data_IF_193985702810
#
_entry.id   IF_193985702810
#
_cell.length_a   1.000
_cell.length_b   1.000
_cell.length_c   1.000
_cell.angle_alpha   90.00
_cell.angle_beta   90.00
_cell.angle_gamma   90.00
#
_symmetry.space_group_name_H-M   'P 1'
#
loop_
_entity.id
_entity.type
_entity.pdbx_description
1 polymer ?
#
# COMPACT_ATOMS: atom_id res chain seq x y z
N UNK A 1 -85.06 44.93 27.80
CA UNK A 1 -84.34 45.20 27.07
C UNK A 1 -82.76 44.64 26.96
N UNK A 2 -82.11 44.51 26.09
CA UNK A 2 -81.08 43.74 25.08
C UNK A 2 -80.77 42.90 26.01
N UNK A 3 -81.00 41.12 25.05
CA UNK A 3 -80.16 40.92 24.17
C UNK A 3 -78.25 41.15 23.99
N UNK A 4 -77.97 39.57 24.15
CA UNK A 4 -76.38 39.40 23.31
C UNK A 4 -76.15 38.28 23.44
N UNK A 5 -75.58 37.51 22.13
CA UNK A 5 -75.60 36.07 21.98
C UNK A 5 -74.28 35.42 22.38
N UNK A 6 -74.07 34.17 22.25
CA UNK A 6 -72.60 33.59 21.54
C UNK A 6 -72.44 33.12 22.34
N UNK A 7 -71.18 32.23 22.45
CA UNK A 7 -70.33 31.37 21.02
C UNK A 7 -69.78 29.92 22.20
N UNK A 8 -70.92 28.98 21.47
CA UNK A 8 -70.06 27.35 21.60
C UNK A 8 -68.35 27.26 21.25
N UNK A 9 -67.63 26.84 22.08
CA UNK A 9 -66.53 27.07 21.86
C UNK A 9 -66.04 25.08 22.03
N UNK A 10 -65.82 24.66 20.49
CA UNK A 10 -65.58 23.99 20.09
C UNK A 10 -63.87 23.11 20.36
N UNK A 11 -62.87 22.85 21.74
CA UNK A 11 -61.67 22.86 21.58
C UNK A 11 -61.47 21.15 20.77
N UNK A 12 -60.81 21.72 19.78
CA UNK A 12 -60.26 20.74 18.87
C UNK A 12 -58.78 20.24 19.15
N UNK A 13 -58.03 19.10 20.46
CA UNK A 13 -57.01 18.78 20.23
C UNK A 13 -56.77 18.03 19.49
N UNK A 14 -55.32 18.57 18.92
CA UNK A 14 -54.72 17.97 17.36
C UNK A 14 -53.57 17.28 18.01
N UNK A 15 -53.34 16.33 18.44
CA UNK A 15 -52.22 15.31 18.40
C UNK A 15 -51.38 15.59 17.34
N UNK A 16 -50.13 15.93 17.70
CA UNK A 16 -48.76 15.65 16.62
C UNK A 16 -48.41 14.57 17.13
N UNK A 17 -48.55 13.60 16.06
CA UNK A 17 -48.13 12.11 16.23
C UNK A 17 -46.27 12.48 15.70
N UNK A 18 -45.76 12.56 16.26
CA UNK A 18 -44.01 12.64 15.74
C UNK A 18 -43.64 11.01 15.47
N UNK A 19 -43.93 11.18 14.10
CA UNK A 19 -43.29 10.06 13.45
C UNK A 19 -41.85 10.05 13.56
N UNK A 20 -41.52 9.15 14.12
CA UNK A 20 -39.86 9.03 14.04
C UNK A 20 -39.83 8.42 12.82
N UNK A 21 -39.23 8.59 11.93
CA UNK A 21 -38.02 8.19 10.97
C UNK A 21 -36.87 7.33 11.19
N UNK A 22 -37.27 6.59 11.79
CA UNK A 22 -36.37 5.00 11.87
C UNK A 22 -35.65 5.03 10.70
N UNK A 23 -34.72 5.57 10.02
CA UNK A 23 -33.95 5.76 8.98
C UNK A 23 -33.01 4.14 9.01
N UNK A 24 -33.11 2.88 8.53
CA UNK A 24 -32.87 2.11 8.48
C UNK A 24 -31.44 2.12 7.63
N UNK A 25 -30.28 2.43 8.87
CA UNK A 25 -28.61 2.94 7.87
C UNK A 25 -28.93 1.10 7.88
N UNK A 26 -28.90 0.87 6.20
CA UNK A 26 -28.38 0.02 5.56
C UNK A 26 -27.12 -0.17 5.77
N UNK A 27 -26.92 -1.35 6.76
CA UNK A 27 -25.14 -1.58 7.12
C UNK A 27 -24.64 -1.82 5.67
N UNK A 28 -23.50 -0.94 5.27
CA UNK A 28 -22.51 -1.17 4.62
C UNK A 28 -21.99 -2.39 4.29
N UNK A 29 -22.25 -3.41 3.49
CA UNK A 29 -21.44 -4.23 3.89
C UNK A 29 -19.97 -4.50 3.98
N UNK A 30 -19.79 -5.24 5.26
CA UNK A 30 -18.11 -5.31 5.61
C UNK A 30 -17.18 -5.64 4.67
N UNK A 31 -16.60 -5.15 3.86
CA UNK A 31 -15.46 -5.65 2.85
C UNK A 31 -14.36 -6.43 3.96
N UNK A 32 -14.09 -6.36 4.84
CA UNK A 32 -13.38 -7.19 5.70
C UNK A 32 -13.60 -8.55 6.45
N UNK A 33 -15.12 -8.73 6.57
CA UNK A 33 -15.90 -10.02 7.00
C UNK A 33 -15.51 -10.86 6.64
N UNK A 34 -15.22 -10.93 4.77
CA UNK A 34 -15.25 -12.19 4.19
C UNK A 34 -13.37 -12.30 4.18
N UNK A 35 -12.59 -11.67 4.52
CA UNK A 35 -10.92 -11.74 4.75
C UNK A 35 -10.82 -12.39 6.11
N UNK A 36 -11.99 -11.69 7.33
CA UNK A 36 -11.17 -12.00 8.67
C UNK A 36 -11.01 -13.38 9.07
N UNK A 37 -10.14 -13.52 9.60
CA UNK A 37 -9.66 -15.07 10.15
C UNK A 37 -8.71 -15.91 9.15
N UNK A 38 -8.57 -15.44 7.98
CA UNK A 38 -7.90 -15.98 6.78
C UNK A 38 -6.38 -15.56 7.07
N UNK A 39 -5.82 -16.74 6.23
CA UNK A 39 -4.01 -16.09 6.37
C UNK A 39 -3.59 -15.96 5.26
N UNK A 40 -4.47 -15.84 4.10
CA UNK A 40 -4.20 -15.73 2.51
C UNK A 40 -5.30 -15.24 1.69
N UNK A 41 -5.33 -13.88 1.52
CA UNK A 41 -6.47 -13.05 0.87
C UNK A 41 -5.80 -12.72 -0.57
N UNK A 42 -7.14 -12.09 -1.50
CA UNK A 42 -6.58 -11.97 -2.63
C UNK A 42 -6.41 -10.24 -2.39
N UNK A 43 -5.21 -9.66 -2.92
CA UNK A 43 -4.95 -8.15 -2.72
C UNK A 43 -6.22 -6.96 -3.14
N UNK A 44 -7.49 -7.51 -4.20
CA UNK A 44 -8.08 -6.73 -3.91
C UNK A 44 -9.11 -6.82 -3.08
N UNK A 45 -9.71 -8.36 -2.44
CA UNK A 45 -10.22 -8.25 -1.14
C UNK A 45 -9.96 -7.52 0.12
N UNK A 46 -8.32 -7.41 -0.08
CA UNK A 46 -8.12 -7.02 1.15
C UNK A 46 -7.43 -5.58 0.70
N UNK A 47 -7.52 -5.05 -0.18
CA UNK A 47 -7.38 -3.49 -0.86
C UNK A 47 -8.76 -3.01 -0.51
N UNK A 48 -10.04 -3.46 -0.25
CA UNK A 48 -11.39 -3.06 -0.49
C UNK A 48 -11.50 -3.00 0.80
N UNK A 49 -10.98 -3.81 1.54
CA UNK A 49 -11.00 -3.86 3.34
C UNK A 49 -10.23 -2.75 3.82
N UNK A 50 -9.15 -2.48 3.69
CA UNK A 50 -8.47 -1.27 4.37
C UNK A 50 -8.85 -0.08 3.75
N UNK A 51 -9.37 0.38 2.80
CA UNK A 51 -10.05 1.28 2.18
C UNK A 51 -11.62 1.51 2.65
N UNK A 52 -12.04 0.97 3.43
CA UNK A 52 -13.49 1.00 3.72
C UNK A 52 -13.33 1.71 5.28
N UNK A 53 -12.68 1.65 5.99
CA UNK A 53 -12.05 2.72 7.28
C UNK A 53 -11.87 4.15 6.74
N UNK A 54 -12.57 4.96 6.96
CA UNK A 54 -12.59 6.18 7.62
C UNK A 54 -11.58 6.91 7.89
N UNK A 55 -10.52 8.34 7.63
CA UNK A 55 -9.50 8.47 8.36
C UNK A 55 -10.24 9.41 9.19
N UNK A 56 -9.76 9.05 11.00
CA UNK A 56 -10.54 9.49 12.07
C UNK A 56 -9.08 10.83 12.39
N UNK A 57 -10.00 11.96 12.37
CA UNK A 57 -8.68 13.62 12.43
C UNK A 57 -8.12 13.46 13.47
N UNK A 58 -8.62 12.99 14.70
CA UNK A 58 -8.14 13.04 15.70
C UNK A 58 -6.74 12.07 16.09
N UNK A 59 -7.06 10.95 15.22
CA UNK A 59 -6.15 9.81 15.15
C UNK A 59 -5.16 10.22 14.34
N UNK A 60 -5.52 10.94 13.33
CA UNK A 60 -4.55 11.42 12.10
C UNK A 60 -3.76 12.51 12.62
N UNK A 61 -3.75 13.39 13.45
CA UNK A 61 -3.34 14.99 14.22
C UNK A 61 -2.32 14.11 14.99
N UNK A 62 -2.56 12.79 16.03
CA UNK A 62 -1.43 12.17 16.71
C UNK A 62 -0.56 11.09 16.10
N UNK A 63 -1.20 10.80 15.13
CA UNK A 63 -0.20 9.98 14.33
C UNK A 63 1.17 10.81 13.80
N UNK A 64 0.71 12.09 13.37
CA UNK A 64 1.25 12.79 12.52
C UNK A 64 2.19 13.99 13.85
N UNK A 65 1.90 14.31 14.78
CA UNK A 65 2.76 14.78 16.42
C UNK A 65 3.54 13.21 16.45
N UNK A 66 3.14 12.59 16.38
CA UNK A 66 3.98 11.41 17.23
C UNK A 66 5.66 11.38 15.89
N UNK A 67 5.01 10.94 14.93
CA UNK A 67 6.08 11.04 13.68
C UNK A 67 6.83 12.60 13.85
N UNK A 68 6.37 13.67 13.80
CA UNK A 68 7.59 15.15 14.06
C UNK A 68 8.11 15.02 14.87
N UNK A 69 7.52 14.35 16.47
CA UNK A 69 8.69 14.18 17.04
C UNK A 69 9.71 12.83 17.42
N UNK A 70 9.77 12.07 16.41
CA UNK A 70 10.46 11.25 16.91
C UNK A 70 11.62 11.16 15.01
N UNK A 71 11.44 11.95 14.29
CA UNK A 71 12.55 12.27 12.88
C UNK A 71 13.17 12.90 13.57
N UNK A 72 13.58 14.19 14.28
CA UNK A 72 14.86 14.84 14.81
C UNK A 72 15.75 13.83 15.19
N UNK A 73 15.40 12.47 15.76
CA UNK A 73 16.35 11.64 15.93
C UNK A 73 17.31 10.78 15.13
N UNK A 74 16.46 10.85 13.90
CA UNK A 74 17.40 10.38 12.72
C UNK A 74 18.27 11.21 12.15
N UNK A 75 19.30 10.91 11.90
CA UNK A 75 21.29 11.78 11.56
C UNK A 75 20.56 12.19 10.04
N UNK A 76 19.99 11.36 9.25
CA UNK A 76 19.68 10.93 8.37
C UNK A 76 19.21 12.05 7.36
N UNK A 77 17.93 12.99 8.02
CA UNK A 77 16.95 13.12 7.84
C UNK A 77 17.31 15.11 7.00
N UNK A 78 18.33 15.86 7.67
CA UNK A 78 19.14 16.79 7.84
C UNK A 78 20.48 16.57 6.45
N UNK A 79 20.66 15.83 6.20
CA UNK A 79 22.27 15.28 5.79
C UNK A 79 21.54 15.08 4.26
N UNK A 80 20.13 14.27 4.41
CA UNK A 80 19.82 13.83 2.88
C UNK A 80 19.40 15.33 2.02
N UNK A 81 19.12 16.34 2.97
CA UNK A 81 18.11 17.80 2.43
C UNK A 81 19.40 18.23 1.20
N UNK A 82 20.85 18.35 2.06
CA UNK A 82 21.73 19.23 1.66
C UNK A 82 23.13 17.93 1.03
N UNK A 83 22.99 16.49 0.59
CA UNK A 83 24.10 15.95 0.58
C UNK A 83 24.57 16.27 -0.79
N UNK A 84 26.41 16.71 -0.29
CA UNK A 84 27.45 16.92 -0.92
C UNK A 84 27.81 15.72 -1.94
N UNK A 85 28.84 16.30 -3.02
CA UNK A 85 29.16 15.85 -3.98
C UNK A 85 30.09 14.21 -2.96
N UNK A 86 29.73 12.93 -3.55
CA UNK A 86 29.35 12.45 -4.75
C UNK A 86 27.59 12.04 -4.80
N UNK A 87 27.47 12.23 -3.71
CA UNK A 87 26.08 11.97 -3.49
C UNK A 87 24.75 13.28 -3.81
N UNK A 88 25.17 13.91 -5.12
CA UNK A 88 24.61 14.94 -5.65
C UNK A 88 22.71 14.41 -6.15
N UNK A 89 23.39 13.25 -6.65
CA UNK A 89 22.03 12.15 -7.36
C UNK A 89 21.87 11.37 -6.38
N UNK A 90 22.00 11.83 -4.79
CA UNK A 90 21.07 11.27 -3.78
C UNK A 90 19.57 11.83 -3.35
N UNK A 91 18.92 10.74 -2.81
CA UNK A 91 17.40 11.67 -2.48
C UNK A 91 17.81 12.98 -1.45
N UNK A 92 17.20 13.75 -1.85
CA UNK A 92 16.68 14.75 -1.66
C UNK A 92 15.65 15.49 -1.24
N UNK A 93 15.14 14.34 0.06
CA UNK A 93 13.71 14.56 0.59
C UNK A 93 13.67 15.27 1.79
N UNK A 94 12.42 15.84 1.95
CA UNK A 94 12.18 16.51 3.16
C UNK A 94 11.28 15.90 3.14
N UNK A 95 11.36 15.35 4.89
CA UNK A 95 10.32 14.81 5.50
C UNK A 95 9.48 15.55 6.02
N UNK A 96 10.22 17.03 6.58
CA UNK A 96 8.99 17.95 7.16
C UNK A 96 8.24 18.60 6.37
N UNK A 97 8.03 18.68 5.36
CA UNK A 97 7.29 19.13 4.45
C UNK A 97 6.46 18.65 3.95
N UNK A 98 6.75 17.36 4.00
CA UNK A 98 6.43 15.87 2.86
C UNK A 98 4.76 16.11 4.89
N UNK A 99 5.03 15.67 5.82
CA UNK A 99 4.12 15.40 6.96
C UNK A 99 3.14 16.80 6.54
N UNK A 100 4.28 17.72 6.75
CA UNK A 100 3.30 19.40 6.62
C UNK A 100 1.82 19.26 5.76
N UNK A 101 2.35 18.31 4.43
CA UNK A 101 1.44 18.49 3.23
C UNK A 101 0.16 17.46 3.66
N UNK A 102 1.07 15.90 3.82
CA UNK A 102 0.33 15.17 4.74
C UNK A 102 -1.10 15.17 5.77
N UNK A 103 -0.32 16.49 6.42
CA UNK A 103 -1.71 16.79 7.70
C UNK A 103 -2.45 17.82 6.83
N UNK A 104 -2.31 18.61 6.71
CA UNK A 104 -3.11 19.50 5.28
C UNK A 104 -4.16 19.04 4.38
N UNK A 105 -3.90 17.98 4.10
CA UNK A 105 -5.16 17.66 2.95
C UNK A 105 -5.99 16.14 3.81
N UNK A 106 -7.26 16.12 3.49
CA UNK A 106 -8.30 15.06 3.21
C UNK A 106 -7.99 13.74 2.41
N UNK A 107 -8.45 12.29 3.16
CA UNK A 107 -7.87 11.01 2.33
C UNK A 107 -9.10 10.28 2.41
N UNK A 108 -9.40 9.67 1.34
CA UNK A 108 -10.71 9.09 1.18
C UNK A 108 -11.14 8.24 1.96
N UNK A 109 -9.74 7.16 2.65
CA UNK A 109 -9.46 5.90 3.80
C UNK A 109 -8.74 6.40 4.49
N UNK A 110 -8.05 5.68 5.62
CA UNK A 110 -7.37 5.48 6.56
C UNK A 110 -6.11 4.26 5.65
N UNK A 111 -6.42 3.95 4.97
CA UNK A 111 -5.42 3.01 4.21
C UNK A 111 -4.50 4.17 3.13
N UNK A 112 -5.12 5.07 2.29
CA UNK A 112 -4.73 5.79 1.62
C UNK A 112 -4.09 7.27 2.34
N UNK A 113 -4.18 7.68 3.65
CA UNK A 113 -3.41 8.34 4.67
C UNK A 113 -2.08 7.49 5.07
N UNK A 114 -1.81 6.49 5.11
CA UNK A 114 -0.87 4.99 5.80
C UNK A 114 0.04 5.33 4.51
N UNK A 115 -0.95 4.93 3.44
CA UNK A 115 0.18 4.74 1.90
C UNK A 115 0.53 6.10 1.66
N UNK A 116 0.13 7.15 1.95
CA UNK A 116 0.64 8.32 1.43
C UNK A 116 2.29 8.27 2.63
N UNK A 117 1.94 8.05 3.85
CA UNK A 117 2.84 8.70 4.58
C UNK A 117 4.01 7.26 4.66
N UNK A 118 3.97 6.18 4.13
CA UNK A 118 4.99 4.66 3.28
C UNK A 118 5.31 5.67 2.53
N UNK A 119 4.94 6.27 1.50
CA UNK A 119 5.56 6.74 0.69
C UNK A 119 6.64 7.62 0.42
N UNK A 120 6.57 8.68 1.48
CA UNK A 120 7.13 9.97 2.21
C UNK A 120 8.41 9.23 2.47
N UNK A 121 8.56 8.00 3.43
CA UNK A 121 9.56 7.51 3.91
C UNK A 121 10.29 6.18 3.24
N UNK A 122 9.41 5.87 2.13
CA UNK A 122 10.12 5.00 0.91
C UNK A 122 10.93 5.63 0.11
N UNK A 123 10.44 7.28 0.42
CA UNK A 123 11.23 8.11 -0.87
C UNK A 123 12.71 8.25 -0.48
N UNK A 124 12.89 8.26 0.98
CA UNK A 124 14.42 8.15 1.59
C UNK A 124 15.58 7.24 0.99
N UNK A 125 15.16 6.28 0.01
CA UNK A 125 15.44 4.78 -0.72
C UNK A 125 16.34 4.04 0.42
N UNK A 126 15.55 4.23 1.72
CA UNK A 126 16.29 3.14 2.89
C UNK A 126 15.89 1.86 2.69
N UNK A 127 16.87 0.82 2.85
CA UNK A 127 16.58 -0.93 2.75
C UNK A 127 15.71 -1.11 3.68
N UNK A 128 15.24 -0.21 4.96
CA UNK A 128 14.47 -1.11 6.17
C UNK A 128 12.80 -1.16 5.65
N UNK A 129 12.89 -0.97 4.44
CA UNK A 129 11.06 -0.57 3.94
C UNK A 129 11.21 -1.78 2.58
N UNK A 130 11.72 -3.10 3.08
CA UNK A 130 11.90 -4.32 1.57
C UNK A 130 10.06 -4.91 1.58
N UNK A 131 10.23 -5.44 0.71
CA UNK A 131 9.16 -6.26 0.42
C UNK A 131 9.88 -7.65 -0.18
N UNK A 132 9.23 -8.71 -0.02
CA UNK A 132 10.07 -10.12 -0.51
C UNK A 132 8.84 -10.26 -1.75
N UNK A 133 9.52 -10.93 -3.33
CA UNK A 133 8.33 -11.63 -4.11
C UNK A 133 9.10 -13.34 -3.55
N UNK A 134 8.03 -14.03 -3.77
CA UNK A 134 8.49 -15.63 -3.93
C UNK A 134 9.55 -16.34 -4.91
N UNK A 135 9.14 -15.15 -5.95
CA UNK A 135 10.38 -15.42 -7.02
C UNK A 135 10.72 -14.03 -7.48
N UNK A 136 11.95 -14.11 -6.71
CA UNK A 136 12.47 -12.67 -7.11
C UNK A 136 13.20 -12.65 -8.06
N UNK A 137 12.95 -11.38 -8.75
CA UNK A 137 13.63 -10.78 -10.23
C UNK A 137 15.20 -10.50 -9.78
N UNK A 138 16.16 -11.15 -10.87
CA UNK A 138 17.79 -10.53 -10.76
C UNK A 138 18.06 -10.24 -12.19
N UNK A 139 19.06 -9.03 -12.17
CA UNK A 139 19.55 -9.01 -13.33
C UNK A 139 20.71 -10.22 -13.94
N UNK A 140 20.71 -10.59 -14.95
CA UNK A 140 22.24 -11.75 -15.42
C UNK A 140 22.46 -11.33 -16.86
N UNK A 141 23.96 -11.27 -16.79
CA UNK A 141 24.47 -10.86 -17.84
C UNK A 141 25.20 -12.18 -18.34
N UNK A 142 25.26 -12.40 -19.94
CA UNK A 142 25.66 -13.34 -20.65
C UNK A 142 26.96 -13.24 -20.56
N UNK A 143 27.73 -13.98 -21.36
CA UNK A 143 28.89 -14.10 -21.78
C UNK A 143 29.50 -13.01 -22.65
N UNK A 144 28.40 -12.39 -23.34
CA UNK A 144 28.19 -11.27 -24.33
C UNK A 144 28.28 -9.83 -23.79
N UNK A 145 27.99 -9.69 -22.55
CA UNK A 145 27.91 -8.49 -21.72
C UNK A 145 26.33 -8.12 -22.01
N UNK A 146 25.61 -8.82 -22.89
CA UNK A 146 24.03 -8.00 -22.39
C UNK A 146 23.29 -9.19 -21.24
N UNK A 147 22.53 -8.00 -21.04
CA UNK A 147 21.76 -8.06 -19.31
C UNK A 147 20.23 -8.51 -20.17
N UNK A 148 19.91 -9.06 -19.53
CA UNK A 148 18.14 -9.30 -19.27
C UNK A 148 17.73 -9.75 -17.79
N UNK A 149 16.45 -9.35 -17.38
CA UNK A 149 15.83 -9.25 -16.38
C UNK A 149 15.41 -11.04 -16.09
N UNK A 150 15.73 -12.04 -15.25
CA UNK A 150 15.43 -13.71 -14.85
C UNK A 150 14.55 -13.53 -13.36
N UNK A 151 14.01 -14.31 -13.41
CA UNK A 151 13.53 -15.06 -12.20
C UNK A 151 14.79 -15.82 -11.64
N UNK A 152 15.28 -15.72 -10.01
CA UNK A 152 16.61 -15.95 -9.30
C UNK A 152 16.95 -17.68 -10.36
N UNK A 153 17.98 -18.12 -10.13
CA UNK A 153 17.90 -19.65 -10.45
C UNK A 153 17.44 -20.33 -9.38
N UNK A 154 17.67 -20.03 -7.62
CA UNK A 154 17.46 -20.56 -6.87
C UNK A 154 15.87 -20.10 -5.87
N UNK A 155 15.28 -19.07 -6.78
CA UNK A 155 13.81 -18.70 -6.07
C UNK A 155 13.03 -19.96 -5.36
N UNK A 156 13.03 -21.03 -5.78
CA UNK A 156 12.46 -21.87 -5.44
C UNK A 156 13.00 -22.50 -4.40
N UNK A 157 13.60 -22.90 -4.56
CA UNK A 157 14.65 -23.45 -3.30
C UNK A 157 14.76 -22.48 -1.95
N UNK A 158 14.77 -21.55 -1.88
CA UNK A 158 14.78 -20.42 -0.98
C UNK A 158 13.25 -20.24 -0.73
N UNK A 159 12.35 -19.92 -1.29
CA UNK A 159 10.83 -19.86 -1.36
C UNK A 159 10.05 -20.90 -0.65
N UNK A 160 10.60 -21.79 -1.16
CA UNK A 160 10.27 -23.77 -0.31
C UNK A 160 10.64 -23.77 0.87
N UNK A 161 11.67 -23.00 1.63
CA UNK A 161 11.96 -22.87 3.02
C UNK A 161 11.27 -21.72 3.79
N UNK A 162 11.27 -20.85 3.36
CA UNK A 162 10.65 -19.66 4.12
C UNK A 162 9.23 -19.36 3.87
N UNK A 163 8.80 -20.39 2.80
CA UNK A 163 7.32 -20.26 2.81
C UNK A 163 6.68 -21.27 2.30
N UNK A 164 7.46 -22.36 3.01
CA UNK A 164 6.95 -23.49 2.82
C UNK A 164 5.42 -24.35 2.80
N UNK A 165 4.80 -23.77 3.55
CA UNK A 165 3.32 -23.78 3.93
C UNK A 165 2.50 -22.76 3.07
N UNK A 166 2.96 -22.20 1.77
CA UNK A 166 2.36 -21.34 1.26
C UNK A 166 2.50 -21.67 -0.16
N UNK A 167 3.54 -23.00 -0.67
CA UNK A 167 4.25 -22.23 -2.33
C UNK A 167 2.66 -23.10 -3.03
N UNK A 168 1.82 -24.14 -2.11
CA UNK A 168 0.95 -24.41 -2.78
C UNK A 168 -0.07 -23.48 -3.53
N UNK A 169 -0.63 -22.15 -2.05
CA UNK A 169 -1.39 -20.99 -2.81
C UNK A 169 -0.50 -20.42 -4.25
N UNK A 170 0.76 -20.24 -4.70
CA UNK A 170 1.22 -19.85 -5.63
C UNK A 170 1.44 -20.76 -6.51
N UNK A 171 1.73 -21.93 -6.78
CA UNK A 171 1.54 -23.05 -7.65
C UNK A 171 0.25 -23.37 -8.10
N UNK A 172 -1.22 -22.78 -7.55
CA UNK A 172 -2.48 -22.98 -8.00
C UNK A 172 -2.50 -21.43 -9.10
N UNK A 173 -1.99 -20.36 -8.88
CA UNK A 173 -2.01 -19.37 -9.39
C UNK A 173 -1.08 -19.46 -10.58
N UNK A 174 -0.14 -20.61 -10.94
CA UNK A 174 0.32 -20.88 -12.57
C UNK A 174 -0.70 -21.26 -13.34
N UNK A 175 -0.37 -21.07 -14.82
CA UNK A 175 -1.06 -21.78 -15.82
C UNK A 175 -0.62 -23.23 -15.73
N UNK A 176 -1.64 -24.14 -16.28
CA UNK A 176 -1.44 -25.61 -16.01
C UNK A 176 -0.17 -25.75 -16.90
N UNK A 177 0.88 -27.02 -15.74
CA UNK A 177 1.80 -27.18 -16.18
C UNK A 177 3.25 -26.46 -16.06
N UNK A 178 3.02 -25.38 -15.71
CA UNK A 178 4.15 -24.92 -15.11
C UNK A 178 4.51 -24.83 -13.58
N UNK A 179 5.36 -24.88 -13.19
CA UNK A 179 5.55 -24.95 -11.95
C UNK A 179 6.58 -23.91 -11.06
N UNK A 180 6.48 -23.38 -9.63
CA UNK A 180 7.91 -22.23 -9.46
C UNK A 180 9.18 -22.98 -9.47
N UNK A 181 9.13 -24.38 -9.20
CA UNK A 181 10.15 -24.94 -10.10
C UNK A 181 10.99 -24.84 -11.13
N UNK A 182 10.10 -24.64 -12.25
CA UNK A 182 10.30 -24.98 -13.91
C UNK A 182 10.77 -23.13 -14.14
N UNK A 183 10.38 -22.26 -13.27
CA UNK A 183 10.40 -20.85 -13.57
C UNK A 183 11.90 -20.56 -13.02
N UNK A 184 12.42 -21.24 -12.38
CA UNK A 184 14.02 -20.70 -11.76
C UNK A 184 14.74 -20.33 -13.06
N UNK A 185 15.07 -19.13 -13.08
CA UNK A 185 16.84 -18.85 -14.24
C UNK A 185 15.99 -18.67 -15.40
N UNK A 186 14.57 -18.46 -15.52
CA UNK A 186 13.49 -18.31 -16.57
C UNK A 186 14.14 -16.55 -17.11
N UNK A 187 14.15 -16.35 -18.03
CA UNK A 187 13.96 -14.58 -18.96
C UNK A 187 12.68 -14.38 -19.08
N UNK A 188 12.90 -13.45 -18.36
CA UNK A 188 11.08 -11.98 -18.06
C UNK A 188 11.12 -11.41 -19.87
N UNK A 189 10.18 -11.52 -19.95
CA UNK A 189 10.01 -11.05 -21.52
C UNK A 189 9.02 -9.50 -21.48
N UNK A 190 8.55 -10.02 -20.10
CA UNK A 190 7.82 -8.70 -20.15
C UNK A 190 6.66 -8.77 -18.84
N UNK A 191 6.38 -7.87 -18.09
CA UNK A 191 6.03 -7.36 -17.15
C UNK A 191 4.85 -6.73 -17.22
N UNK A 192 3.16 -6.83 -17.19
CA UNK A 192 2.15 -6.22 -17.47
C UNK A 192 2.28 -5.51 -18.81
N UNK A 193 2.64 -6.20 -20.06
CA UNK A 193 3.25 -5.58 -21.45
C UNK A 193 4.21 -5.03 -21.17
N UNK A 194 4.81 -4.55 -20.40
CA UNK A 194 5.80 -3.31 -20.57
C UNK A 194 7.33 -4.24 -20.58
N UNK A 195 8.24 -3.40 -21.17
CA UNK A 195 9.32 -3.98 -20.84
C UNK A 195 9.73 -3.94 -19.79
N UNK A 196 10.87 -5.92 -19.14
CA UNK A 196 11.28 -5.89 -17.82
C UNK A 196 11.82 -4.74 -16.83
N UNK A 197 12.71 -4.07 -17.82
CA UNK A 197 13.53 -2.99 -16.91
C UNK A 197 13.33 -1.90 -16.32
N UNK A 198 12.19 -1.64 -17.90
CA UNK A 198 11.22 0.27 -16.79
C UNK A 198 9.94 -0.65 -16.13
N UNK A 199 9.93 -1.46 -15.97
CA UNK A 199 8.32 -2.14 -15.31
C UNK A 199 9.21 -2.67 -13.80
N UNK A 200 10.67 -2.83 -13.77
CA UNK A 200 11.26 -3.31 -12.59
C UNK A 200 11.76 -1.80 -12.04
N UNK A 201 12.37 -1.00 -12.95
CA UNK A 201 12.32 0.46 -12.66
C UNK A 201 11.08 1.31 -12.05
N UNK A 202 10.17 0.79 -12.81
CA UNK A 202 9.11 2.02 -12.11
C UNK A 202 8.76 1.29 -10.82
N UNK A 203 8.92 -0.14 -10.59
CA UNK A 203 8.75 -0.78 -9.27
C UNK A 203 9.31 -0.22 -8.13
N UNK A 204 10.82 -0.02 -8.35
CA UNK A 204 11.74 0.44 -7.80
C UNK A 204 11.38 2.03 -7.00
N UNK A 205 10.91 2.76 -7.68
CA UNK A 205 10.54 4.39 -7.42
C UNK A 205 9.67 4.05 -6.72
N UNK A 206 8.97 2.94 -6.60
CA UNK A 206 7.83 2.60 -5.97
C UNK A 206 8.02 2.30 -4.53
N UNK A 207 8.82 1.25 -4.49
CA UNK A 207 9.07 0.98 -3.18
C UNK A 207 10.19 1.43 -2.35
N UNK A 208 10.65 2.12 -2.72
CA UNK A 208 11.82 3.27 -2.25
C UNK A 208 13.19 2.55 -2.05
N UNK A 209 13.62 1.56 -3.65
CA UNK A 209 14.75 1.02 -3.46
C UNK A 209 15.50 1.29 -4.60
N UNK A 210 16.97 1.29 -4.88
CA UNK A 210 17.56 0.98 -5.59
C UNK A 210 17.31 -0.24 -6.30
N UNK A 211 17.98 -0.27 -7.73
CA UNK A 211 17.84 -1.41 -8.39
C UNK A 211 19.00 -1.73 -7.92
N UNK A 212 19.21 -2.93 -7.64
CA UNK A 212 20.77 -3.34 -7.76
C UNK A 212 21.53 -4.01 -9.35
N UNK A 213 22.22 -2.68 -9.12
CA UNK A 213 22.94 -3.23 -10.75
C UNK A 213 24.08 -4.11 -10.64
N UNK A 214 24.18 -4.81 -9.94
CA UNK A 214 25.09 -5.74 -9.67
C UNK A 214 25.53 -6.42 -11.26
N UNK A 215 27.14 -6.31 -11.29
CA UNK A 215 27.30 -7.40 -12.20
C UNK A 215 27.57 -8.48 -11.81
N UNK A 216 26.77 -9.57 -11.62
CA UNK A 216 26.91 -10.91 -11.61
C UNK A 216 27.51 -11.33 -12.88
N UNK A 217 28.58 -11.56 -13.07
CA UNK A 217 29.19 -12.72 -14.13
C UNK A 217 29.16 -14.49 -13.47
N UNK A 218 28.35 -15.24 -14.10
CA UNK A 218 28.04 -16.34 -14.23
C UNK A 218 29.49 -16.98 -14.68
N UNK A 219 30.26 -17.23 -13.95
CA UNK A 219 31.51 -18.30 -14.68
C UNK A 219 31.24 -19.38 -14.56
N UNK A 220 30.92 -20.05 -15.84
CA UNK A 220 30.56 -21.77 -16.60
C UNK A 220 32.36 -21.93 -16.11
N UNK A 221 32.10 -23.41 -15.42
CA UNK A 221 33.59 -23.71 -14.64
C UNK A 221 33.14 -25.25 -15.77
#
# INVERSE_FOLDING_TARGET
MVNTRSILTTFVVVGSVLASEITLQTRQSDPCANIGGQKWVDPADLRACFTSVPVDPAIKENIIDVINKTLPFHASVNYQISAPEPFTDAVHEDLLKDLARISSQSYDSDYDLHLDISKTFKNLKDALFSNFLPIPLVLLTDASGTQAVHIAPEAYNVSSVEFADQIDVWEAALPKGITLKSLNGATVLSINDADPFAAVDANAEITGTFQALGLVRIREH
#
